data_IF_096970506485
#
_entry.id   IF_096970506485
#
_cell.length_a   1.000
_cell.length_b   1.000
_cell.length_c   1.000
_cell.angle_alpha   90.00
_cell.angle_beta   90.00
_cell.angle_gamma   90.00
#
_symmetry.space_group_name_H-M   'P 1'
#
loop_
_entity.id
_entity.type
_entity.pdbx_description
1 polymer ?
2 non-polymer ?
#
# COMPACT_ATOMS: atom_id res chain seq x y z
N UNK A 1 -0.05 -4.44 -16.74
CA UNK A 1 0.77 -5.26 -15.86
C UNK A 1 2.12 -5.53 -16.51
N UNK A 2 2.96 -6.36 -15.84
CA UNK A 2 4.32 -6.74 -16.28
C UNK A 2 5.31 -5.59 -16.08
N UNK A 3 4.84 -4.53 -15.46
CA UNK A 3 5.65 -3.38 -15.20
C UNK A 3 5.02 -2.53 -14.08
N UNK A 4 5.65 -2.60 -12.91
CA UNK A 4 5.31 -1.82 -11.71
C UNK A 4 3.99 -2.24 -11.07
N UNK A 5 3.67 -1.59 -9.98
CA UNK A 5 2.45 -1.85 -9.25
C UNK A 5 1.42 -0.89 -9.79
N UNK A 6 0.26 -1.37 -10.12
CA UNK A 6 -0.77 -0.51 -10.64
C UNK A 6 -1.80 -0.16 -9.57
N UNK A 7 -2.72 0.71 -9.94
CA UNK A 7 -3.82 1.13 -9.10
C UNK A 7 -4.60 -0.10 -8.61
N UNK A 8 -5.05 -0.91 -9.56
CA UNK A 8 -5.82 -2.13 -9.29
C UNK A 8 -5.06 -3.09 -8.42
N UNK A 9 -3.78 -3.23 -8.69
CA UNK A 9 -2.96 -4.21 -7.99
C UNK A 9 -2.87 -3.83 -6.51
N UNK A 10 -2.54 -2.57 -6.25
CA UNK A 10 -2.38 -2.08 -4.90
C UNK A 10 -3.72 -2.11 -4.16
N UNK A 11 -4.78 -1.72 -4.87
CA UNK A 11 -6.14 -1.72 -4.34
C UNK A 11 -6.50 -3.04 -3.70
N UNK A 12 -6.17 -4.14 -4.38
CA UNK A 12 -6.46 -5.48 -3.90
C UNK A 12 -5.84 -5.72 -2.53
N UNK A 13 -4.54 -5.45 -2.44
CA UNK A 13 -3.78 -5.71 -1.23
C UNK A 13 -4.26 -4.85 -0.08
N UNK A 14 -4.65 -3.63 -0.40
CA UNK A 14 -5.19 -2.71 0.58
C UNK A 14 -6.52 -3.19 1.13
N UNK A 15 -7.44 -3.51 0.22
CA UNK A 15 -8.77 -3.95 0.61
C UNK A 15 -8.75 -5.33 1.32
N UNK A 16 -7.63 -6.04 1.17
CA UNK A 16 -7.41 -7.30 1.88
C UNK A 16 -7.20 -7.04 3.36
N UNK A 17 -6.56 -5.94 3.68
CA UNK A 17 -6.34 -5.58 5.07
C UNK A 17 -7.60 -4.92 5.63
N UNK A 18 -7.99 -3.81 5.03
CA UNK A 18 -9.11 -3.05 5.53
C UNK A 18 -10.44 -3.65 5.12
N UNK A 19 -10.90 -4.52 5.95
CA UNK A 19 -12.17 -5.15 5.79
C UNK A 19 -12.84 -5.17 7.13
N UNK A 20 -14.15 -4.89 7.16
CA UNK A 20 -14.95 -4.74 8.41
C UNK A 20 -14.68 -3.34 8.97
N UNK A 21 -14.13 -2.53 8.12
CA UNK A 21 -13.86 -1.14 8.34
C UNK A 21 -14.02 -0.51 6.96
N UNK A 22 -15.21 -0.63 6.47
CA UNK A 22 -15.54 -0.22 5.13
C UNK A 22 -16.38 1.02 5.17
N UNK A 23 -16.68 1.56 4.01
CA UNK A 23 -17.47 2.75 3.94
C UNK A 23 -16.71 3.88 3.30
N UNK A 24 -15.41 3.71 3.17
CA UNK A 24 -14.59 4.71 2.56
C UNK A 24 -14.46 4.45 1.04
N UNK A 25 -13.56 5.13 0.35
CA UNK A 25 -13.41 4.91 -1.09
C UNK A 25 -12.14 4.11 -1.35
N UNK A 26 -11.84 3.19 -0.44
CA UNK A 26 -10.67 2.32 -0.57
C UNK A 26 -10.80 1.48 -1.83
N UNK A 27 -11.98 1.03 -2.10
CA UNK A 27 -12.21 0.36 -3.32
C UNK A 27 -12.62 1.41 -4.35
N UNK A 28 -11.63 1.98 -4.99
CA UNK A 28 -11.87 3.03 -5.96
C UNK A 28 -10.65 3.91 -6.17
N UNK A 29 -10.68 5.13 -5.69
CA UNK A 29 -9.58 6.06 -5.88
C UNK A 29 -9.13 6.61 -4.53
N UNK A 30 -8.09 6.03 -4.02
CA UNK A 30 -7.58 6.30 -2.68
C UNK A 30 -6.20 6.98 -2.68
N UNK A 31 -5.61 7.14 -3.86
CA UNK A 31 -4.22 7.60 -4.02
C UNK A 31 -3.84 8.87 -3.24
N UNK A 32 -4.70 9.88 -3.25
CA UNK A 32 -4.38 11.14 -2.55
C UNK A 32 -5.14 11.25 -1.24
N UNK A 33 -5.88 10.22 -0.91
CA UNK A 33 -6.62 10.20 0.33
C UNK A 33 -5.68 9.73 1.41
N UNK A 34 -5.84 10.21 2.61
CA UNK A 34 -4.92 9.88 3.65
C UNK A 34 -5.34 8.56 4.23
N UNK A 35 -4.38 7.74 4.62
CA UNK A 35 -4.71 6.47 5.29
C UNK A 35 -5.67 6.69 6.46
N UNK A 36 -5.45 7.78 7.16
CA UNK A 36 -6.28 8.20 8.28
C UNK A 36 -7.77 8.33 7.86
N UNK A 37 -8.03 8.91 6.70
CA UNK A 37 -9.42 9.16 6.29
C UNK A 37 -10.00 7.97 5.54
N UNK A 38 -9.16 7.04 5.14
CA UNK A 38 -9.66 5.84 4.47
C UNK A 38 -9.84 4.66 5.44
N UNK A 39 -9.73 4.95 6.72
CA UNK A 39 -9.99 3.94 7.75
C UNK A 39 -8.77 3.15 8.17
N UNK A 40 -7.58 3.65 7.86
CA UNK A 40 -6.37 2.95 8.21
C UNK A 40 -5.72 3.48 9.45
N UNK A 41 -5.53 2.60 10.38
CA UNK A 41 -4.72 2.89 11.52
C UNK A 41 -3.31 2.51 11.20
N UNK A 42 -2.37 3.14 11.83
CA UNK A 42 -0.95 2.89 11.63
C UNK A 42 -0.59 1.40 11.78
N UNK A 43 -1.27 0.73 12.70
CA UNK A 43 -1.06 -0.69 12.94
C UNK A 43 -1.43 -1.47 11.67
N UNK A 44 -2.60 -1.19 11.11
CA UNK A 44 -3.07 -1.88 9.91
C UNK A 44 -2.19 -1.53 8.70
N UNK A 45 -1.58 -0.36 8.76
CA UNK A 45 -0.68 0.09 7.74
C UNK A 45 0.57 -0.79 7.72
N UNK A 46 1.12 -1.10 8.91
CA UNK A 46 2.32 -1.95 8.98
C UNK A 46 1.98 -3.36 8.52
N UNK A 47 0.73 -3.80 8.82
CA UNK A 47 0.26 -5.13 8.42
C UNK A 47 0.27 -5.25 6.91
N UNK A 48 -0.29 -4.24 6.28
CA UNK A 48 -0.35 -4.17 4.85
C UNK A 48 1.07 -4.14 4.27
N UNK A 49 1.90 -3.23 4.79
CA UNK A 49 3.27 -3.04 4.34
C UNK A 49 4.07 -4.34 4.40
N UNK A 50 3.95 -5.05 5.52
CA UNK A 50 4.63 -6.32 5.73
C UNK A 50 4.20 -7.34 4.69
N UNK A 51 2.90 -7.41 4.43
CA UNK A 51 2.35 -8.34 3.45
C UNK A 51 2.87 -8.00 2.06
N UNK A 52 3.01 -6.71 1.78
CA UNK A 52 3.52 -6.23 0.51
C UNK A 52 4.96 -6.70 0.31
N UNK A 53 5.76 -6.56 1.36
CA UNK A 53 7.15 -7.01 1.34
C UNK A 53 7.22 -8.50 1.06
N UNK A 54 6.39 -9.25 1.76
CA UNK A 54 6.32 -10.68 1.60
C UNK A 54 5.87 -11.07 0.19
N UNK A 55 4.72 -10.58 -0.23
CA UNK A 55 4.09 -10.95 -1.48
C UNK A 55 4.87 -10.52 -2.70
N UNK A 56 5.27 -9.27 -2.75
CA UNK A 56 5.88 -8.75 -3.97
C UNK A 56 7.39 -8.85 -3.95
N UNK A 57 7.93 -9.35 -2.86
CA UNK A 57 9.38 -9.52 -2.75
C UNK A 57 10.09 -8.19 -2.72
N UNK A 58 9.54 -7.28 -1.96
CA UNK A 58 10.10 -5.96 -1.84
C UNK A 58 10.66 -5.76 -0.44
N UNK A 59 11.31 -4.68 -0.21
CA UNK A 59 11.83 -4.35 1.09
C UNK A 59 11.57 -2.88 1.35
N UNK A 60 10.72 -2.60 2.31
CA UNK A 60 10.34 -1.24 2.58
C UNK A 60 11.29 -0.63 3.60
N UNK A 61 11.97 0.46 3.22
CA UNK A 61 12.85 1.19 4.11
C UNK A 61 12.03 1.83 5.25
N UNK A 62 12.60 1.84 6.43
CA UNK A 62 11.95 2.33 7.65
C UNK A 62 11.49 3.78 7.50
N UNK A 63 12.30 4.56 6.82
CA UNK A 63 12.02 5.98 6.63
C UNK A 63 10.86 6.17 5.67
N UNK A 64 10.71 5.23 4.77
CA UNK A 64 9.65 5.31 3.81
C UNK A 64 8.33 4.83 4.43
N UNK A 65 8.43 3.83 5.28
CA UNK A 65 7.25 3.26 5.95
C UNK A 65 6.51 4.32 6.79
N UNK A 66 7.23 5.31 7.26
CA UNK A 66 6.63 6.34 8.07
C UNK A 66 6.34 7.62 7.31
N UNK A 67 6.62 7.64 6.01
CA UNK A 67 6.35 8.84 5.19
C UNK A 67 5.11 8.63 4.33
N UNK A 68 4.62 7.43 4.32
CA UNK A 68 3.52 7.10 3.52
C UNK A 68 2.18 7.37 4.23
N UNK A 69 1.76 8.61 4.16
CA UNK A 69 0.47 9.05 4.67
C UNK A 69 -0.57 8.97 3.56
N UNK A 70 -0.07 8.97 2.33
CA UNK A 70 -0.89 8.80 1.17
C UNK A 70 -0.40 7.56 0.41
N UNK A 71 -1.33 6.74 -0.13
CA UNK A 71 -1.01 5.52 -0.89
C UNK A 71 -0.05 5.79 -2.06
N UNK A 72 -0.06 7.02 -2.55
CA UNK A 72 0.87 7.48 -3.58
C UNK A 72 2.33 7.14 -3.19
N UNK A 73 2.68 7.44 -1.93
CA UNK A 73 4.05 7.19 -1.41
C UNK A 73 4.34 5.70 -1.40
N UNK A 74 3.32 4.93 -1.07
CA UNK A 74 3.42 3.49 -0.98
C UNK A 74 3.65 2.93 -2.38
N UNK A 75 2.82 3.38 -3.30
CA UNK A 75 2.88 2.99 -4.70
C UNK A 75 4.27 3.24 -5.24
N UNK A 76 4.77 4.45 -4.99
CA UNK A 76 6.10 4.86 -5.40
C UNK A 76 7.18 3.95 -4.83
N UNK A 77 7.04 3.60 -3.54
CA UNK A 77 8.03 2.73 -2.92
C UNK A 77 8.03 1.37 -3.57
N UNK A 78 6.85 0.82 -3.81
CA UNK A 78 6.77 -0.51 -4.40
C UNK A 78 7.33 -0.48 -5.81
N UNK A 79 6.97 0.54 -6.56
CA UNK A 79 7.48 0.68 -7.94
C UNK A 79 8.98 0.83 -7.95
N UNK A 80 9.51 1.57 -6.99
CA UNK A 80 10.93 1.75 -6.87
C UNK A 80 11.62 0.47 -6.50
N UNK A 81 11.00 -0.27 -5.61
CA UNK A 81 11.52 -1.53 -5.14
C UNK A 81 11.45 -2.59 -6.23
N UNK A 82 10.37 -2.60 -7.00
CA UNK A 82 10.22 -3.54 -8.11
C UNK A 82 11.27 -3.29 -9.17
N UNK A 83 11.49 -2.03 -9.48
CA UNK A 83 12.49 -1.63 -10.46
C UNK A 83 13.91 -1.99 -9.98
N UNK A 84 14.11 -1.89 -8.68
CA UNK A 84 15.38 -2.19 -8.08
C UNK A 84 15.60 -3.71 -8.00
N UNK A 85 14.52 -4.43 -7.76
CA UNK A 85 14.57 -5.86 -7.64
C UNK A 85 14.73 -6.51 -9.00
N UNK A 86 15.59 -7.47 -9.06
CA UNK A 86 15.85 -8.22 -10.25
C UNK A 86 15.95 -9.67 -9.86
#
# INVERSE_FOLDING_TARGET
MATLLTTDDLRRALVESAGETDGTDLSGDFLDLRFEDIGYDSLALMETAARLESRYGVSIPDDVAGRVDTPRELLDLINGALAEAA
#
